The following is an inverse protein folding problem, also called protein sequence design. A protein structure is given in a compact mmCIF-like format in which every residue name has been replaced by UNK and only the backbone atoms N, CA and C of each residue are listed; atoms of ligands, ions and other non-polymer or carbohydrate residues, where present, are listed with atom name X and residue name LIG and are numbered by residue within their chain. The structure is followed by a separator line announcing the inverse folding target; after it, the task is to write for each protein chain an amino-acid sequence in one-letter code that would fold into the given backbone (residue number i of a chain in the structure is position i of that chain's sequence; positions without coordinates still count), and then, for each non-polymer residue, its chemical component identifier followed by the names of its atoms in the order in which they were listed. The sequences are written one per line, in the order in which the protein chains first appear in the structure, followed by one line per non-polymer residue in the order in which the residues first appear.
data_IF_538858622428
#
_entry.id   IF_538858622428
#
_cell.length_a   1.000
_cell.length_b   1.000
_cell.length_c   1.000
_cell.angle_alpha   90.00
_cell.angle_beta   90.00
_cell.angle_gamma   90.00
#
_symmetry.space_group_name_H-M   'P 1'
#
loop_
_entity.id
_entity.type
_entity.pdbx_description
1 polymer ?
#
# COMPACT_ATOMS: atom_id res chain seq x y z
N UNK A 1 -9.51 16.31 0.20
CA UNK A 1 -9.32 15.25 1.32
C UNK A 1 -7.70 15.23 1.13
N UNK A 2 -6.57 15.20 2.40
CA UNK A 2 -5.43 15.12 2.12
C UNK A 2 -5.07 13.32 2.45
N UNK A 3 -4.56 13.13 1.74
CA UNK A 3 -3.96 11.36 2.23
C UNK A 3 -2.15 11.52 2.19
N UNK A 4 -1.89 10.67 2.33
CA UNK A 4 -0.70 10.07 3.03
C UNK A 4 0.05 9.15 1.69
N UNK A 5 1.06 9.08 1.23
CA UNK A 5 1.54 7.81 0.49
C UNK A 5 2.99 7.02 1.24
N UNK A 6 2.53 5.56 0.88
CA UNK A 6 3.53 4.59 1.70
C UNK A 6 4.10 4.11 1.02
N UNK A 7 5.84 4.47 1.01
CA UNK A 7 6.85 4.24 0.50
C UNK A 7 6.96 2.71 0.90
N UNK A 8 6.92 1.84 0.38
CA UNK A 8 8.10 0.23 1.21
C UNK A 8 8.95 -0.53 0.64
N UNK A 9 9.52 -1.20 1.02
CA UNK A 9 10.73 -2.50 0.05
C UNK A 9 9.38 -3.78 -0.04
N UNK A 10 9.32 -4.32 -1.05
CA UNK A 10 8.21 -5.05 -1.63
C UNK A 10 9.16 -6.53 -1.05
N UNK A 11 8.36 -7.58 -0.75
CA UNK A 11 8.72 -8.58 -0.55
C UNK A 11 9.23 -9.86 -1.49
N UNK A 12 9.79 -10.40 -1.34
CA UNK A 12 10.27 -11.55 -2.71
C UNK A 12 8.92 -12.09 -2.73
N UNK A 13 8.55 -12.71 -4.09
CA UNK A 13 7.82 -13.73 -4.17
C UNK A 13 7.30 -15.07 -2.98
N UNK A 14 8.74 -15.71 -2.80
CA UNK A 14 8.95 -16.33 -1.90
C UNK A 14 8.81 -16.21 -0.51
N UNK A 15 7.93 -14.85 0.00
CA UNK A 15 7.25 -14.20 1.20
C UNK A 15 6.37 -13.93 1.06
N UNK A 16 5.34 -13.94 0.46
CA UNK A 16 4.33 -13.40 0.16
C UNK A 16 3.16 -14.65 0.84
N UNK A 17 2.56 -14.09 1.14
CA UNK A 17 0.92 -15.03 2.00
C UNK A 17 0.91 -15.68 3.01
N UNK A 18 0.85 -14.93 4.35
CA UNK A 18 0.38 -15.59 5.69
C UNK A 18 -0.74 -14.68 6.49
N UNK A 19 -0.74 -13.37 5.73
CA UNK A 19 -1.81 -12.51 6.15
C UNK A 19 -3.27 -11.83 5.64
N UNK A 20 -3.88 -11.59 5.72
CA UNK A 20 -5.17 -11.09 4.67
C UNK A 20 -6.03 -10.03 5.22
N UNK A 21 -5.90 -8.87 4.31
CA UNK A 21 -6.58 -7.98 4.49
C UNK A 21 -7.81 -8.12 4.43
N UNK A 22 -8.79 -7.59 4.63
CA UNK A 22 -10.55 -7.47 4.68
C UNK A 22 -10.75 -6.31 3.94
N UNK A 23 -11.22 -5.98 2.60
CA UNK A 23 -11.32 -4.54 2.47
C UNK A 23 -12.47 -4.57 1.49
N UNK A 24 -13.77 -3.75 1.51
CA UNK A 24 -15.17 -3.80 1.44
C UNK A 24 -16.05 -5.46 1.32
N UNK A 25 -15.45 -6.20 2.08
CA UNK A 25 -16.12 -7.42 2.20
C UNK A 25 -14.95 -8.34 1.38
N UNK A 26 -13.93 -7.92 0.93
CA UNK A 26 -13.25 -9.13 -0.07
C UNK A 26 -12.05 -9.03 0.33
N UNK A 27 -11.14 -10.43 0.68
CA UNK A 27 -9.74 -10.50 0.90
C UNK A 27 -9.05 -10.23 -0.12
N UNK A 28 -8.08 -9.65 0.83
CA UNK A 28 -6.84 -9.56 -0.31
C UNK A 28 -5.63 -9.95 0.70
N UNK A 29 -4.71 -11.02 -0.18
CA UNK A 29 -3.72 -11.48 0.55
C UNK A 29 -2.83 -10.68 0.43
N UNK A 30 -1.93 -10.23 1.71
CA UNK A 30 -0.83 -9.40 2.06
C UNK A 30 0.36 -10.34 3.06
N UNK A 31 1.77 -9.57 2.29
CA UNK A 31 2.85 -9.91 2.88
C UNK A 31 2.84 -9.89 4.21
N UNK A 32 3.90 -10.39 4.85
CA UNK A 32 4.10 -9.76 6.63
C UNK A 32 5.09 -8.42 6.78
N UNK A 33 5.58 -8.34 5.86
CA UNK A 33 5.58 -6.76 5.89
C UNK A 33 4.78 -5.90 5.88
N UNK A 34 4.21 -6.08 4.85
CA UNK A 34 2.82 -5.32 4.93
C UNK A 34 1.86 -5.38 5.74
N UNK A 35 1.95 -6.20 6.36
CA UNK A 35 1.04 -6.35 7.64
C UNK A 35 1.47 -5.87 8.64
N UNK A 36 2.67 -5.75 9.36
CA UNK A 36 3.35 -5.33 9.78
C UNK A 36 3.67 -3.32 9.61
N UNK A 37 3.51 -2.95 8.22
CA UNK A 37 3.48 -1.31 7.89
C UNK A 37 2.16 -0.98 8.60
N UNK A 38 0.95 -1.74 8.08
CA UNK A 38 -0.37 -1.21 8.40
C UNK A 38 -0.80 -1.56 9.71
N UNK A 39 -0.07 -2.34 10.57
CA UNK A 39 0.00 -2.05 12.08
C UNK A 39 0.41 -1.18 12.68
N UNK A 40 1.40 -0.46 12.27
CA UNK A 40 2.09 0.78 12.56
C UNK A 40 1.20 2.19 11.73
N UNK A 41 0.13 1.69 10.94
CA UNK A 41 -0.11 3.20 10.44
C UNK A 41 -1.80 3.42 10.80
N UNK A 42 -2.09 2.58 11.73
CA UNK A 42 -3.25 2.58 12.51
C UNK A 42 -3.12 3.59 13.74
N UNK A 43 -4.33 4.73 13.34
CA UNK A 43 -4.47 5.90 13.96
C UNK A 43 -4.81 5.88 15.36
N UNK A 44 -3.86 7.00 16.42
CA UNK A 44 -4.51 6.30 17.73
C UNK A 44 -5.73 7.41 18.06
N UNK A 45 -6.10 8.07 17.16
CA UNK A 45 -7.25 8.95 17.23
C UNK A 45 -7.59 9.34 15.84
N UNK A 46 -8.81 9.31 15.68
CA UNK A 46 -9.57 9.73 14.14
C UNK A 46 -9.26 9.10 12.84
N UNK A 47 -9.27 9.52 11.27
CA UNK A 47 -9.41 8.56 10.45
C UNK A 47 -7.92 9.10 9.75
N UNK A 48 -7.11 8.23 9.27
CA UNK A 48 -6.00 8.39 8.15
C UNK A 48 -6.47 7.52 7.08
N UNK A 49 -6.62 8.63 5.66
CA UNK A 49 -6.30 7.75 4.72
C UNK A 49 -4.93 7.65 4.07
N UNK A 50 -4.76 6.90 3.73
CA UNK A 50 -3.29 6.39 3.22
C UNK A 50 -3.99 5.89 1.70
N UNK A 51 -2.49 6.00 0.73
CA UNK A 51 -2.45 5.00 -0.43
C UNK A 51 -1.17 4.18 -0.49
N UNK A 52 -0.99 2.94 -0.46
CA UNK A 52 -0.63 1.99 -0.99
C UNK A 52 -0.37 1.30 -1.84
N UNK A 53 0.57 1.28 -2.82
CA UNK A 53 0.17 0.20 -4.10
C UNK A 53 0.26 -0.17 -4.01
N UNK A 54 0.63 -1.88 -3.70
CA UNK A 54 0.13 -2.67 -3.35
C UNK A 54 -1.50 -3.02 -2.82
N UNK A 55 -1.95 -1.94 -2.22
CA UNK A 55 -3.64 -2.29 -2.22
C UNK A 55 -4.50 -1.52 -3.12
N UNK A 56 -3.76 -0.15 -3.61
CA UNK A 56 -5.05 0.42 -4.36
C UNK A 56 -4.22 0.49 -6.40
N UNK A 57 -3.95 -1.10 -6.40
CA UNK A 57 -3.34 -0.82 -7.72
C UNK A 57 -3.78 -2.36 -7.62
N UNK A 58 -4.36 -3.05 -8.41
CA UNK A 58 -4.40 -4.22 -8.68
C UNK A 58 -3.37 -5.07 -9.35
N UNK A 59 -3.07 -5.36 -8.09
CA UNK A 59 -1.11 -6.43 -8.88
C UNK A 59 -1.40 -7.42 -9.87
N UNK A 60 -2.50 -7.67 -10.27
CA UNK A 60 -2.71 -8.66 -11.24
C UNK A 60 -3.03 -8.64 -12.48
N UNK A 61 -3.50 -7.01 -12.64
CA UNK A 61 -3.92 -6.20 -14.03
C UNK A 61 -2.72 -5.75 -14.75
N UNK A 62 -2.13 -6.47 -15.18
CA UNK A 62 -0.93 -5.52 -16.24
C UNK A 62 -0.74 -4.64 -16.88
N UNK A 63 -3.04 -4.61 -17.80
CA UNK A 63 -2.95 -3.25 -18.24
C UNK A 63 -3.62 -1.89 -17.16
N UNK A 64 -4.00 -2.50 -15.96
CA UNK A 64 -4.32 -1.14 -14.81
C UNK A 64 -2.93 -0.78 -14.53
N UNK A 65 -1.98 -1.58 -14.42
CA UNK A 65 -0.66 -1.17 -14.08
C UNK A 65 0.12 -0.56 -14.83
N UNK A 66 -0.21 -0.93 -15.95
CA UNK A 66 0.47 0.33 -17.43
C UNK A 66 -0.12 1.82 -17.34
N UNK A 67 -1.19 2.15 -16.92
CA UNK A 67 -2.27 3.44 -16.85
C UNK A 67 -2.07 4.07 -15.41
N UNK A 68 -1.59 2.97 -14.50
CA UNK A 68 -1.44 3.56 -13.25
C UNK A 68 -0.06 4.22 -12.82
N UNK A 69 1.30 3.11 -13.46
CA UNK A 69 2.34 3.38 -13.39
C UNK A 69 3.16 5.10 -13.69
N UNK A 70 2.70 5.57 -14.67
CA UNK A 70 2.71 7.01 -15.00
C UNK A 70 2.11 7.93 -13.98
N UNK A 71 1.34 7.49 -13.12
CA UNK A 71 0.47 8.78 -12.59
C UNK A 71 1.28 8.40 -10.97
N UNK A 72 1.50 7.21 -10.71
CA UNK A 72 2.66 7.05 -9.67
C UNK A 72 3.62 8.41 -8.84
N UNK A 73 3.92 9.00 -10.10
CA UNK A 73 5.10 10.41 -9.48
C UNK A 73 3.80 11.77 -9.11
N UNK A 74 2.79 11.48 -9.54
CA UNK A 74 1.81 12.60 -9.67
C UNK A 74 0.94 11.86 -8.28
N UNK A 75 0.69 10.84 -7.68
CA UNK A 75 0.03 10.68 -6.85
C UNK A 75 1.13 10.85 -5.46
N UNK A 76 2.51 10.39 -5.68
CA UNK A 76 3.53 10.97 -4.47
C UNK A 76 3.60 11.80 -4.14
N UNK A 77 3.94 13.32 -5.86
CA UNK A 77 4.10 14.63 -5.74
C UNK A 77 2.23 15.15 -4.77
N UNK A 78 1.51 14.93 -4.71
CA UNK A 78 0.21 15.32 -4.44
C UNK A 78 0.24 14.84 -2.70
N UNK A 79 0.27 14.02 -2.70
CA UNK A 79 0.43 13.47 -1.17
C UNK A 79 1.00 14.28 -0.16
N UNK A 80 0.28 14.61 0.80
CA UNK A 80 0.29 15.46 2.10
C UNK A 80 1.65 15.37 3.08
N UNK A 81 2.29 13.74 2.71
CA UNK A 81 3.47 13.13 3.02
C UNK A 81 3.72 12.02 2.16
N UNK A 82 4.80 11.79 2.66
CA UNK A 82 5.44 10.39 1.90
C UNK A 82 5.96 10.20 3.16
N UNK A 83 5.28 8.31 3.61
CA UNK A 83 6.05 8.06 4.78
C UNK A 83 7.50 6.72 4.06
N UNK A 84 8.20 6.55 4.38
CA UNK A 84 9.26 5.60 3.83
C UNK A 84 9.35 4.74 5.34
N UNK A 85 8.89 3.25 5.00
CA UNK A 85 9.53 2.42 5.18
C UNK A 85 10.84 1.71 4.76
N UNK A 86 12.23 1.69 5.32
CA UNK A 86 12.71 0.74 3.98
C UNK A 86 12.82 -0.43 5.10
N UNK A 87 12.85 -1.73 4.09
CA UNK A 87 12.61 -2.69 4.45
C UNK A 87 13.79 -3.14 5.19
N UNK A 88 14.02 -4.36 6.23
CA UNK A 88 15.43 -4.41 6.99
C UNK A 88 16.53 -4.92 6.08
#
# INVERSE_FOLDING_TARGET
MSYEAISWAWDTPAEQGTNTLLIDGMELGISPNMYRILSLLVPIRGTRLVWIDAICIDQTSSAEKQDQIPLMTKIYASAARVVAFPGE
#
